data_IF_979307404296
#
_entry.id   IF_979307404296
#
_cell.length_a   1.000
_cell.length_b   1.000
_cell.length_c   1.000
_cell.angle_alpha   90.00
_cell.angle_beta   90.00
_cell.angle_gamma   90.00
#
_symmetry.space_group_name_H-M   'P 1'
#
loop_
_entity.id
_entity.type
_entity.pdbx_description
1 polymer ?
#
# COMPACT_ATOMS: atom_id res chain seq x y z
N UNK A 1 -3.16 35.10 91.34
CA UNK A 1 -3.32 36.03 90.37
C UNK A 1 -2.45 35.65 89.27
N UNK A 2 -2.77 35.91 88.17
CA UNK A 2 -1.60 36.35 87.08
C UNK A 2 -0.81 37.45 87.52
N UNK A 3 0.38 37.60 87.98
CA UNK A 3 1.14 38.62 88.10
C UNK A 3 1.91 38.72 87.26
N UNK A 4 1.82 39.27 86.07
CA UNK A 4 1.79 40.12 85.20
C UNK A 4 3.34 41.31 85.34
N UNK A 5 4.78 40.27 85.42
CA UNK A 5 5.59 40.73 85.85
C UNK A 5 6.14 41.35 84.29
N UNK A 6 7.18 41.70 84.48
CA UNK A 6 8.18 42.64 83.07
C UNK A 6 9.05 41.13 82.53
N UNK A 7 9.12 40.18 83.27
CA UNK A 7 9.70 38.69 82.89
C UNK A 7 8.66 38.05 81.69
N UNK A 8 7.19 38.03 81.93
CA UNK A 8 6.35 37.59 81.01
C UNK A 8 6.58 38.17 79.92
N UNK A 9 6.36 39.72 79.52
CA UNK A 9 6.92 40.56 78.19
C UNK A 9 8.18 39.82 77.48
N UNK A 10 9.02 39.53 78.68
CA UNK A 10 10.53 38.71 77.79
C UNK A 10 10.57 37.38 77.25
N UNK A 11 9.80 36.60 78.08
CA UNK A 11 9.45 35.00 78.01
C UNK A 11 8.69 35.34 76.57
N UNK A 12 7.76 36.16 76.28
CA UNK A 12 6.70 36.31 74.80
C UNK A 12 7.44 36.52 73.72
N UNK A 13 8.20 37.60 73.85
CA UNK A 13 9.40 37.83 73.09
C UNK A 13 10.13 37.30 72.33
N UNK A 14 10.68 36.52 73.75
CA UNK A 14 11.45 35.17 72.94
C UNK A 14 11.15 33.89 72.52
N UNK A 15 9.60 33.86 72.97
CA UNK A 15 9.14 32.60 72.15
C UNK A 15 8.78 33.26 70.54
N UNK A 16 7.90 34.40 70.19
CA UNK A 16 7.78 34.76 68.87
C UNK A 16 9.05 34.95 68.46
N UNK A 17 10.28 35.07 68.96
CA UNK A 17 11.65 35.29 68.21
C UNK A 17 12.02 33.63 67.80
N UNK A 18 11.78 32.25 68.53
CA UNK A 18 11.86 31.29 68.15
C UNK A 18 11.29 31.15 67.24
N UNK A 19 9.28 30.93 67.28
CA UNK A 19 8.67 31.00 66.44
C UNK A 19 9.32 31.33 65.09
N UNK A 20 9.44 32.63 64.85
CA UNK A 20 9.69 33.16 63.46
C UNK A 20 11.19 32.17 62.89
N UNK A 21 11.83 31.98 63.94
CA UNK A 21 13.41 31.10 63.60
C UNK A 21 12.70 29.89 62.76
N UNK A 22 11.49 29.58 63.98
CA UNK A 22 11.41 27.78 63.19
C UNK A 22 10.79 28.00 62.02
N UNK A 23 9.43 28.92 61.97
CA UNK A 23 9.41 29.09 61.14
C UNK A 23 9.90 28.98 59.24
N UNK A 24 10.51 30.04 59.03
CA UNK A 24 11.62 30.13 58.68
C UNK A 24 12.36 28.84 58.08
N UNK A 25 12.72 28.04 59.12
CA UNK A 25 14.06 27.27 59.08
C UNK A 25 13.94 25.97 58.72
N UNK A 26 12.02 25.39 59.35
CA UNK A 26 11.97 24.15 59.56
C UNK A 26 10.55 23.79 58.49
N UNK A 27 9.09 24.74 58.99
CA UNK A 27 8.17 24.59 58.20
C UNK A 27 7.75 25.02 56.93
N UNK A 28 9.03 26.21 57.09
CA UNK A 28 8.69 26.30 55.11
C UNK A 28 9.01 26.08 54.81
N UNK A 29 10.52 25.44 54.42
CA UNK A 29 11.18 24.35 53.67
C UNK A 29 10.27 22.81 53.70
N UNK A 30 10.03 22.75 54.77
CA UNK A 30 9.30 21.26 55.01
C UNK A 30 8.08 20.99 53.70
N UNK A 31 6.89 22.19 54.05
CA UNK A 31 5.76 22.64 53.26
C UNK A 31 6.32 22.57 51.58
N UNK A 32 7.21 23.49 51.63
CA UNK A 32 7.54 23.55 49.65
C UNK A 32 8.39 22.06 49.28
N UNK A 33 8.95 21.03 50.17
CA UNK A 33 9.60 19.47 49.98
C UNK A 33 8.36 19.00 50.01
N UNK A 34 7.07 18.99 50.04
CA UNK A 34 6.39 18.13 50.36
C UNK A 34 5.32 18.83 49.03
N UNK A 35 5.26 19.92 48.66
CA UNK A 35 4.18 20.31 47.45
C UNK A 35 5.51 20.12 46.27
N UNK A 36 6.69 19.70 46.34
CA UNK A 36 7.65 19.47 45.28
C UNK A 36 7.68 18.15 44.93
N UNK A 37 7.11 17.29 46.16
CA UNK A 37 7.24 16.28 45.74
C UNK A 37 5.71 15.71 45.10
N UNK A 38 4.70 16.30 45.34
CA UNK A 38 3.60 16.41 45.21
C UNK A 38 3.29 16.76 43.81
N UNK A 39 3.96 17.68 43.22
CA UNK A 39 3.81 18.52 41.94
C UNK A 39 4.55 17.11 40.78
N UNK A 40 5.94 16.57 41.65
CA UNK A 40 6.27 15.68 40.70
C UNK A 40 5.88 14.16 39.93
N UNK A 41 5.21 14.48 41.24
CA UNK A 41 4.11 12.56 41.54
C UNK A 41 3.18 12.90 40.34
N UNK A 42 2.31 14.07 40.42
CA UNK A 42 1.30 14.41 39.69
C UNK A 42 1.73 14.86 37.98
N UNK A 43 2.83 15.43 38.27
CA UNK A 43 3.47 15.49 36.58
C UNK A 43 4.16 14.22 35.96
N UNK A 44 4.89 13.37 36.68
CA UNK A 44 4.72 11.89 36.13
C UNK A 44 3.37 11.04 35.70
N UNK A 45 2.73 11.51 36.62
CA UNK A 45 1.42 10.37 36.47
C UNK A 45 0.72 11.00 35.33
N UNK A 46 0.57 12.17 34.80
CA UNK A 46 -0.16 13.10 33.85
C UNK A 46 0.51 12.80 32.90
N UNK A 47 2.11 12.91 32.70
CA UNK A 47 3.04 12.35 31.79
C UNK A 47 2.91 10.98 31.34
N UNK A 48 2.55 9.96 32.12
CA UNK A 48 2.55 8.61 31.85
C UNK A 48 1.31 8.65 31.26
N UNK A 49 0.27 8.99 31.47
CA UNK A 49 -1.21 9.32 31.06
C UNK A 49 -1.10 9.41 29.40
N UNK A 50 -0.30 10.62 29.24
CA UNK A 50 -0.51 11.04 28.17
C UNK A 50 0.15 10.54 27.04
N UNK A 51 1.16 9.62 27.69
CA UNK A 51 2.33 9.08 26.79
C UNK A 51 1.61 7.53 26.04
N UNK A 52 0.65 7.09 27.11
CA UNK A 52 -0.18 6.06 27.36
C UNK A 52 -1.52 6.15 25.95
N UNK A 53 -1.94 7.69 26.25
CA UNK A 53 -2.97 8.10 25.45
C UNK A 53 -1.91 7.97 23.83
N UNK A 54 -1.19 8.75 23.52
CA UNK A 54 -0.49 8.91 22.55
C UNK A 54 0.40 7.30 21.57
N UNK A 55 0.13 6.19 22.87
CA UNK A 55 0.62 4.96 22.18
C UNK A 55 -0.28 4.05 21.54
N UNK A 56 -1.58 4.38 22.73
CA UNK A 56 -2.59 3.62 21.78
C UNK A 56 -3.44 4.60 20.32
N UNK A 57 -3.22 5.82 20.61
CA UNK A 57 -3.39 6.61 19.47
C UNK A 57 -2.58 6.03 18.03
N UNK A 58 -0.98 6.23 18.32
CA UNK A 58 -0.08 5.79 17.26
C UNK A 58 -0.52 4.29 16.64
N UNK A 59 -0.63 3.36 17.97
CA UNK A 59 -1.12 1.93 17.62
C UNK A 59 -2.93 1.57 16.32
N UNK A 60 -3.39 2.57 17.26
CA UNK A 60 -4.98 2.56 16.29
C UNK A 60 -4.81 2.86 14.42
N UNK A 61 -3.91 4.47 14.50
CA UNK A 61 -3.48 4.73 13.32
C UNK A 61 -2.63 4.10 12.56
N UNK A 62 -2.04 3.09 13.01
CA UNK A 62 -0.84 1.83 12.36
C UNK A 62 -1.81 1.26 11.79
N UNK A 63 -2.69 0.13 12.58
CA UNK A 63 -3.56 -0.72 12.05
C UNK A 63 -4.55 -0.18 11.37
N UNK A 64 -5.05 0.88 11.29
CA UNK A 64 -5.64 1.78 10.04
C UNK A 64 -4.83 1.62 9.22
N UNK A 65 -3.68 2.24 8.79
CA UNK A 65 -2.24 2.33 7.97
C UNK A 65 -3.04 0.89 7.14
N UNK A 66 -2.53 -0.08 7.83
CA UNK A 66 -1.85 -1.55 7.47
C UNK A 66 -3.50 -1.92 6.93
N UNK A 67 -4.59 -1.85 7.33
CA UNK A 67 -5.82 -2.25 6.42
C UNK A 67 -5.79 -1.54 5.97
N UNK A 68 -5.50 -0.53 5.53
CA UNK A 68 -5.60 0.34 4.26
C UNK A 68 -4.91 -0.39 3.52
N UNK A 69 -4.01 -0.63 3.61
CA UNK A 69 -2.43 -0.58 2.05
C UNK A 69 -2.99 -2.52 1.39
N UNK A 70 -3.57 -3.14 3.07
CA UNK A 70 -4.08 -4.44 3.09
C UNK A 70 -5.12 -4.43 1.65
N UNK A 71 -6.42 -3.66 2.11
CA UNK A 71 -7.24 -3.23 1.12
C UNK A 71 -6.97 -2.70 -0.41
N UNK A 72 -6.00 -1.87 -0.20
CA UNK A 72 -5.54 -0.80 -1.64
C UNK A 72 -4.84 -2.29 -2.45
N UNK A 73 -3.62 -3.47 -1.69
CA UNK A 73 -3.07 -4.04 -2.49
C UNK A 73 -4.19 -5.67 -3.25
N UNK A 74 -4.82 -5.73 -2.32
CA UNK A 74 -6.06 -6.35 -2.39
C UNK A 74 -6.82 -6.02 -4.18
N UNK A 75 -6.96 -4.86 -4.27
CA UNK A 75 -7.65 -4.31 -5.17
C UNK A 75 -7.13 -4.12 -6.37
N UNK A 76 -5.93 -4.03 -5.97
CA UNK A 76 -4.72 -3.65 -7.59
C UNK A 76 -4.27 -5.03 -8.08
N UNK A 77 -4.21 -6.08 -7.29
CA UNK A 77 -3.98 -7.68 -7.36
C UNK A 77 -5.59 -7.81 -8.16
N UNK A 78 -6.64 -7.80 -7.84
CA UNK A 78 -7.73 -7.91 -8.27
C UNK A 78 -7.91 -7.26 -9.81
N UNK A 79 -7.64 -5.64 -9.89
CA UNK A 79 -7.80 -5.55 -11.22
C UNK A 79 -6.62 -5.95 -12.00
N UNK A 80 -5.48 -5.92 -11.65
CA UNK A 80 -4.04 -6.97 -12.43
C UNK A 80 -4.71 -7.92 -13.29
N UNK A 81 -5.44 -8.80 -12.41
CA UNK A 81 -5.89 -10.22 -12.73
C UNK A 81 -7.09 -9.98 -13.62
N UNK A 82 -7.80 -9.03 -13.44
CA UNK A 82 -9.03 -9.15 -14.78
C UNK A 82 -8.46 -8.44 -15.69
N UNK A 83 -7.53 -7.50 -15.69
CA UNK A 83 -6.83 -6.61 -17.03
C UNK A 83 -5.84 -8.12 -17.47
N UNK A 84 -5.18 -8.94 -17.29
CA UNK A 84 -4.44 -9.37 -17.62
C UNK A 84 -5.10 -10.80 -18.04
N UNK A 85 -6.83 -11.45 -17.54
CA UNK A 85 -7.43 -12.28 -18.18
C UNK A 85 -7.98 -11.45 -19.64
N UNK A 86 -8.67 -10.46 -19.58
CA UNK A 86 -9.00 -9.61 -20.71
C UNK A 86 -7.72 -9.67 -21.62
N UNK A 87 -6.36 -8.91 -21.34
CA UNK A 87 -5.47 -9.03 -22.50
C UNK A 87 -5.15 -10.82 -23.10
N UNK A 88 -5.16 -11.53 -22.28
CA UNK A 88 -5.36 -12.95 -22.66
C UNK A 88 -6.62 -13.01 -23.65
N UNK A 89 -7.45 -12.73 -23.27
CA UNK A 89 -8.86 -13.20 -24.22
C UNK A 89 -8.64 -12.34 -25.58
N UNK A 90 -7.95 -11.37 -25.75
CA UNK A 90 -8.02 -10.61 -26.87
C UNK A 90 -6.97 -10.98 -27.57
N UNK A 91 -5.13 -11.44 -26.90
CA UNK A 91 -4.71 -12.08 -27.78
C UNK A 91 -4.81 -13.59 -28.80
N UNK A 92 -5.76 -14.29 -27.27
CA UNK A 92 -5.99 -15.50 -27.92
C UNK A 92 -6.83 -15.36 -29.09
N UNK A 93 -8.29 -14.16 -29.08
CA UNK A 93 -8.99 -14.07 -30.13
C UNK A 93 -8.66 -13.18 -31.47
N UNK A 94 -7.14 -12.54 -31.25
CA UNK A 94 -6.48 -11.93 -32.15
C UNK A 94 -5.76 -13.40 -32.91
N UNK A 95 -5.30 -14.46 -32.45
CA UNK A 95 -4.33 -15.67 -33.25
C UNK A 95 -5.21 -16.71 -33.16
N UNK A 96 -6.67 -16.39 -33.19
CA UNK A 96 -7.79 -17.01 -34.13
C UNK A 96 -8.00 -16.39 -35.20
N UNK A 97 -7.87 -15.40 -35.06
CA UNK A 97 -8.72 -14.24 -36.25
C UNK A 97 -7.06 -14.30 -37.60
N UNK A 98 -6.23 -14.45 -36.92
CA UNK A 98 -4.96 -14.21 -37.39
C UNK A 98 -4.84 -15.79 -38.31
N UNK A 99 -5.11 -16.86 -37.54
CA UNK A 99 -4.82 -18.37 -38.01
C UNK A 99 -6.08 -18.85 -39.53
N UNK A 100 -7.17 -18.12 -38.87
CA UNK A 100 -8.35 -17.78 -39.98
C UNK A 100 -8.19 -17.26 -41.29
N UNK A 101 -7.41 -16.04 -40.92
CA UNK A 101 -6.89 -15.65 -42.10
C UNK A 101 -5.96 -16.01 -42.59
N UNK A 102 -4.67 -16.55 -42.37
CA UNK A 102 -3.76 -17.71 -42.97
C UNK A 102 -4.32 -18.58 -43.71
N UNK A 103 -5.10 -19.68 -43.43
CA UNK A 103 -5.59 -20.50 -43.56
C UNK A 103 -6.41 -20.20 -45.30
N UNK A 104 -7.09 -19.20 -44.93
CA UNK A 104 -8.30 -18.29 -45.92
C UNK A 104 -7.02 -17.70 -47.03
N UNK A 105 -6.07 -17.11 -46.74
CA UNK A 105 -4.95 -16.73 -48.05
C UNK A 105 -4.21 -18.27 -48.45
N UNK A 106 -4.13 -19.15 -47.95
CA UNK A 106 -3.79 -20.51 -47.76
C UNK A 106 -4.08 -21.49 -49.13
N UNK A 107 -5.62 -21.18 -48.91
CA UNK A 107 -6.80 -21.83 -49.68
C UNK A 107 -7.21 -20.69 -51.08
N UNK A 108 -6.89 -19.85 -51.09
CA UNK A 108 -7.12 -18.92 -52.36
C UNK A 108 -5.80 -19.45 -52.79
N UNK A 109 -4.81 -19.49 -52.21
CA UNK A 109 -3.64 -19.87 -53.01
C UNK A 109 -3.39 -20.56 -53.64
N UNK A 110 -3.63 -21.85 -52.90
CA UNK A 110 -4.00 -23.43 -53.47
C UNK A 110 -4.60 -23.74 -54.81
N UNK A 111 -6.19 -22.44 -54.41
CA UNK A 111 -7.14 -22.64 -55.69
C UNK A 111 -6.03 -21.53 -57.17
N UNK A 112 -5.21 -20.85 -57.05
CA UNK A 112 -5.03 -20.15 -57.86
C UNK A 112 -3.83 -20.98 -58.67
N UNK A 113 -3.19 -21.81 -57.93
CA UNK A 113 -1.51 -22.72 -58.43
C UNK A 113 -2.94 -23.67 -59.21
N UNK A 114 -4.01 -24.36 -58.58
CA UNK A 114 -4.39 -25.12 -59.52
C UNK A 114 -5.18 -24.53 -61.00
N UNK A 115 -5.70 -23.98 -60.63
CA UNK A 115 -5.60 -23.00 -62.23
C UNK A 115 -5.20 -22.88 -63.30
N UNK A 116 -3.75 -22.24 -62.73
CA UNK A 116 -2.15 -22.19 -63.33
C UNK A 116 -2.32 -23.14 -64.19
N UNK A 117 -2.15 -23.91 -62.78
CA UNK A 117 -1.43 -25.82 -63.47
C UNK A 117 -2.36 -26.19 -64.36
N UNK A 118 -3.83 -26.37 -64.46
CA UNK A 118 -4.51 -26.76 -65.14
C UNK A 118 -4.36 -26.06 -66.57
N UNK A 119 -4.50 -24.84 -66.68
CA UNK A 119 -4.28 -23.88 -67.98
C UNK A 119 -2.97 -24.62 -68.62
N UNK A 120 -1.67 -25.18 -67.70
CA UNK A 120 -0.55 -25.56 -68.47
C UNK A 120 -0.69 -26.61 -69.17
N UNK A 121 -1.56 -27.74 -68.39
CA UNK A 121 -1.88 -28.79 -68.34
C UNK A 121 -2.16 -29.06 -69.83
N UNK A 122 -3.75 -28.04 -70.32
CA UNK A 122 -4.00 -27.91 -71.25
C UNK A 122 -3.48 -27.44 -72.26
N UNK A 123 -2.33 -26.26 -72.42
CA UNK A 123 -1.27 -26.19 -73.34
C UNK A 123 -0.54 -27.19 -73.55
N UNK A 124 -0.13 -27.93 -72.60
CA UNK A 124 0.80 -29.11 -73.17
C UNK A 124 0.27 -30.02 -74.11
N UNK A 125 -1.22 -30.46 -73.56
CA UNK A 125 -2.35 -31.42 -74.30
C UNK A 125 -2.47 -30.93 -75.88
N UNK A 126 -2.66 -29.87 -76.12
CA UNK A 126 -2.55 -28.96 -77.13
C UNK A 126 -1.37 -29.74 -78.04
N UNK A 127 -0.43 -29.23 -77.50
CA UNK A 127 0.75 -29.25 -78.02
C UNK A 127 0.97 -30.77 -78.47
N UNK A 128 0.47 -31.54 -77.38
CA UNK A 128 1.29 -32.96 -77.86
C UNK A 128 0.37 -33.84 -78.98
N UNK A 129 -0.92 -33.25 -79.12
CA UNK A 129 -2.05 -33.24 -79.98
C UNK A 129 -1.14 -33.06 -81.42
N UNK A 130 -0.67 -31.68 -81.53
CA UNK A 130 -0.54 -31.41 -82.73
C UNK A 130 1.02 -32.29 -83.22
N UNK A 131 1.44 -32.47 -81.79
CA UNK A 131 2.84 -33.72 -82.28
C UNK A 131 2.28 -34.63 -82.72
N UNK A 132 1.19 -35.51 -82.20
CA UNK A 132 0.51 -36.72 -82.80
C UNK A 132 0.27 -36.49 -83.95
N UNK A 133 -0.62 -35.33 -84.60
CA UNK A 133 -1.06 -34.97 -85.86
C UNK A 133 0.39 -35.00 -86.97
N UNK A 134 1.25 -34.31 -86.91
CA UNK A 134 2.26 -34.19 -87.30
C UNK A 134 3.06 -35.41 -87.92
N UNK A 135 3.21 -36.54 -86.66
CA UNK A 135 3.77 -37.74 -86.83
C UNK A 135 2.53 -38.53 -88.05
N UNK A 136 1.84 -38.76 -87.63
CA UNK A 136 0.82 -39.39 -88.66
C UNK A 136 0.26 -38.90 -89.91
N UNK A 137 0.35 -37.67 -90.45
CA UNK A 137 0.68 -37.19 -91.48
C UNK A 137 1.75 -37.23 -92.46
N UNK A 138 3.13 -37.57 -91.44
CA UNK A 138 4.41 -37.81 -92.64
C UNK A 138 4.16 -39.03 -92.50
N UNK A 139 3.51 -39.61 -93.28
CA UNK A 139 3.39 -40.90 -94.23
C UNK A 139 2.42 -40.65 -95.56
#
# INVERSE_FOLDING_TARGET
>A
MLEFNNWFFVLMVQFFILMFILNAMLFKPMVELFRQREQTIKGALDEAQLMNEKKEKAIAQMNADLAAARAQAKSIITALREEGLAYQREVVSNAEKEAVQMIEKARAEIKAETERVRNLLRQEVDRLSEEIVNKLVKV
#
